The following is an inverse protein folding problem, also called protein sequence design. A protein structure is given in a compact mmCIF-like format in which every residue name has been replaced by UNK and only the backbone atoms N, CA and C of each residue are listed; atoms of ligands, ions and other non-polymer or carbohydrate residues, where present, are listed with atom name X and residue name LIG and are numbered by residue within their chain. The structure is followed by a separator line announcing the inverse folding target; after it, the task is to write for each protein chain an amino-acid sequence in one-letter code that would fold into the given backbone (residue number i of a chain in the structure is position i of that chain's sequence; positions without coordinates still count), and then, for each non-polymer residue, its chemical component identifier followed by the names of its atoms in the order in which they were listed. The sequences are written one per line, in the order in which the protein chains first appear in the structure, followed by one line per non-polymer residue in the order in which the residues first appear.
data_IF_818523959607
#
_entry.id   IF_818523959607
#
_cell.length_a   1.000
_cell.length_b   1.000
_cell.length_c   1.000
_cell.angle_alpha   90.00
_cell.angle_beta   90.00
_cell.angle_gamma   90.00
#
_symmetry.space_group_name_H-M   'P 1'
#
loop_
_entity.id
_entity.type
_entity.pdbx_description
1 polymer ?
#
# COMPACT_ATOMS: atom_id res chain seq x y z
N UNK A 1 3.20 2.19 45.61
CA UNK A 1 2.78 3.87 44.99
C UNK A 1 2.36 4.29 44.22
N UNK A 2 1.27 4.81 44.94
CA UNK A 2 -0.46 4.96 44.34
C UNK A 2 -0.85 6.09 43.68
N UNK A 3 -1.78 6.27 42.86
CA UNK A 3 -1.71 7.54 41.96
C UNK A 3 -2.41 8.60 43.15
N UNK A 4 -2.46 9.37 42.59
CA UNK A 4 -2.69 10.54 43.16
C UNK A 4 -4.24 10.26 44.02
N UNK A 5 -5.01 10.75 44.73
CA UNK A 5 -6.31 10.28 45.10
C UNK A 5 -7.71 10.64 44.11
N UNK A 6 -7.03 12.34 43.77
CA UNK A 6 -7.50 12.82 42.64
C UNK A 6 -7.45 12.19 41.53
N UNK A 7 -6.59 12.24 41.39
CA UNK A 7 -7.03 11.12 39.62
C UNK A 7 -7.12 9.61 39.66
N UNK A 8 -6.68 9.18 40.96
CA UNK A 8 -7.74 7.97 40.95
C UNK A 8 -9.50 7.96 41.30
N UNK A 9 -9.89 8.75 41.42
CA UNK A 9 -11.56 9.16 41.99
C UNK A 9 -11.89 9.63 40.80
N UNK A 10 -10.75 10.64 39.73
CA UNK A 10 -11.48 10.75 38.36
C UNK A 10 -11.46 9.87 37.47
N UNK A 11 -10.20 9.20 37.32
CA UNK A 11 -10.01 7.48 36.53
C UNK A 11 -11.15 6.55 36.69
N UNK A 12 -11.21 6.22 37.88
CA UNK A 12 -12.86 5.57 38.27
C UNK A 12 -14.04 6.15 37.79
N UNK A 13 -14.32 7.42 37.75
CA UNK A 13 -15.60 8.13 37.01
C UNK A 13 -15.56 8.21 35.72
N UNK A 14 -14.05 8.50 35.22
CA UNK A 14 -13.90 8.17 33.71
C UNK A 14 -15.01 6.63 33.19
N UNK A 15 -14.45 5.83 33.69
CA UNK A 15 -14.17 4.19 33.48
C UNK A 15 -15.53 3.65 34.07
N UNK A 16 -16.81 4.38 34.32
CA UNK A 16 -17.75 4.38 35.01
C UNK A 16 -18.43 4.50 33.91
N UNK A 17 -18.17 5.78 33.12
CA UNK A 17 -19.39 6.14 31.44
C UNK A 17 -18.59 5.10 30.67
N UNK A 18 -17.99 4.25 30.73
CA UNK A 18 -17.44 3.26 30.06
C UNK A 18 -17.13 3.80 28.43
N UNK A 19 -15.95 4.33 28.76
CA UNK A 19 -15.17 5.08 27.31
C UNK A 19 -15.26 3.92 26.08
N UNK A 20 -15.15 4.36 24.60
CA UNK A 20 -15.32 3.75 23.52
C UNK A 20 -13.54 3.79 23.77
N UNK A 21 -12.38 4.27 24.01
CA UNK A 21 -11.30 4.14 23.43
C UNK A 21 -10.42 5.23 24.43
N UNK A 22 -9.21 5.37 24.92
CA UNK A 22 -8.68 6.17 25.61
C UNK A 22 -7.27 6.69 24.97
N UNK A 23 -7.22 7.70 24.90
CA UNK A 23 -5.84 8.06 24.46
C UNK A 23 -4.82 9.43 25.62
N UNK A 24 -3.64 9.09 26.04
CA UNK A 24 -2.77 9.83 26.65
C UNK A 24 -1.99 10.40 26.21
N UNK A 25 -2.14 12.11 25.91
CA UNK A 25 -1.04 13.10 26.03
C UNK A 25 0.26 13.33 26.98
N UNK A 26 1.03 12.02 26.66
CA UNK A 26 1.69 12.53 27.71
C UNK A 26 3.00 13.60 28.11
N UNK A 27 3.17 14.85 26.75
CA UNK A 27 3.68 15.76 27.15
C UNK A 27 3.34 16.75 27.79
N UNK A 28 1.54 16.64 28.11
CA UNK A 28 0.66 17.70 28.65
C UNK A 28 0.41 16.85 29.76
N UNK A 29 0.43 15.79 29.87
CA UNK A 29 0.27 14.84 31.03
C UNK A 29 -1.24 14.70 31.17
N UNK A 30 -2.39 14.65 30.04
CA UNK A 30 -3.23 14.46 30.12
C UNK A 30 -4.32 13.46 29.23
N UNK A 31 -5.08 12.88 29.99
CA UNK A 31 -5.92 11.74 29.79
C UNK A 31 -7.53 12.11 29.00
N UNK A 32 -7.69 11.39 27.78
CA UNK A 32 -8.93 11.50 27.34
C UNK A 32 -9.63 10.33 27.09
N UNK A 33 -10.76 10.29 27.09
CA UNK A 33 -11.58 9.20 27.08
C UNK A 33 -12.65 10.13 26.30
N UNK A 34 -13.05 8.66 25.16
CA UNK A 34 -13.68 8.98 23.57
C UNK A 34 -15.33 8.10 24.68
N UNK A 35 -16.26 8.66 24.56
CA UNK A 35 -17.55 8.47 24.66
C UNK A 35 -18.33 8.77 23.18
N UNK A 36 -19.97 7.91 23.18
CA UNK A 36 -20.39 7.88 22.12
C UNK A 36 -20.67 9.31 21.10
N UNK A 37 -21.20 10.50 22.05
CA UNK A 37 -20.93 11.72 21.28
C UNK A 37 -19.98 13.11 21.87
N UNK A 38 -19.50 12.49 22.60
CA UNK A 38 -18.33 13.47 23.26
C UNK A 38 -16.80 13.05 23.47
N UNK A 39 -16.11 14.02 23.99
CA UNK A 39 -14.93 13.64 24.28
C UNK A 39 -14.83 14.14 26.01
N UNK A 40 -14.18 13.70 27.03
CA UNK A 40 -13.82 14.08 28.37
C UNK A 40 -12.20 13.99 28.59
N UNK A 41 -11.46 15.01 29.43
CA UNK A 41 -10.37 14.78 29.67
C UNK A 41 -10.19 14.85 31.15
N UNK A 42 -8.80 14.61 31.58
CA UNK A 42 -8.48 14.76 33.13
C UNK A 42 -7.15 15.13 32.98
N UNK A 43 -6.63 15.90 33.13
CA UNK A 43 -5.02 16.81 33.92
C UNK A 43 -4.99 16.02 34.74
N UNK A 44 -3.86 14.92 34.47
CA UNK A 44 -3.51 14.48 35.46
C UNK A 44 -1.99 15.21 36.69
N UNK A 45 -2.10 14.39 38.02
CA UNK A 45 -1.58 14.85 38.76
C UNK A 45 -0.19 14.20 39.35
N UNK A 46 0.64 14.17 38.52
CA UNK A 46 1.74 12.93 39.08
C UNK A 46 2.69 13.38 40.66
N UNK A 47 2.49 12.20 41.26
CA UNK A 47 2.89 11.95 42.68
C UNK A 47 4.36 11.71 42.49
N UNK A 48 4.83 11.21 41.56
CA UNK A 48 6.49 10.54 40.51
C UNK A 48 6.88 11.03 39.69
N UNK A 49 7.64 10.51 39.04
CA UNK A 49 8.39 11.03 37.76
C UNK A 49 7.39 10.51 36.87
N UNK A 50 7.13 11.19 35.81
CA UNK A 50 5.91 11.40 34.77
C UNK A 50 5.82 9.80 34.26
N UNK A 51 7.29 9.41 33.74
CA UNK A 51 7.02 7.70 32.99
C UNK A 51 6.86 7.05 34.21
N UNK A 52 7.15 6.85 35.26
CA UNK A 52 6.37 5.83 36.04
C UNK A 52 5.15 5.96 36.66
N UNK A 53 4.61 7.23 36.68
CA UNK A 53 3.23 7.92 36.76
C UNK A 53 2.24 6.97 35.55
N UNK A 54 2.60 7.31 34.17
CA UNK A 54 2.33 6.93 33.07
C UNK A 54 2.03 4.96 33.08
N UNK A 55 2.70 4.68 33.50
CA UNK A 55 3.11 3.01 33.58
C UNK A 55 2.12 3.00 34.76
N UNK A 56 1.80 3.47 35.64
CA UNK A 56 0.89 3.21 36.85
C UNK A 56 -0.71 3.42 36.13
N UNK A 57 -0.68 4.64 36.01
CA UNK A 57 -2.20 4.71 35.11
C UNK A 57 -2.27 3.30 33.72
N UNK A 58 -1.49 3.21 33.08
CA UNK A 58 -1.36 2.43 32.00
C UNK A 58 -2.30 0.74 32.93
N UNK A 59 -1.38 0.69 33.87
CA UNK A 59 -1.39 -0.61 34.86
C UNK A 59 -2.70 -0.53 35.22
N UNK A 60 -3.73 0.42 35.96
CA UNK A 60 -5.07 0.84 36.08
C UNK A 60 -6.44 0.16 34.90
N UNK A 61 -5.62 1.10 34.28
CA UNK A 61 -6.48 0.87 32.31
C UNK A 61 -6.51 -0.24 32.29
N UNK A 62 -5.34 -0.87 32.15
CA UNK A 62 -5.73 -2.28 31.67
C UNK A 62 -6.11 -3.44 33.00
N UNK A 63 -6.32 -3.01 34.00
CA UNK A 63 -6.38 -4.41 34.91
C UNK A 63 -8.29 -3.98 34.98
N UNK A 64 -8.45 -3.13 34.85
CA UNK A 64 -10.29 -2.23 34.44
C UNK A 64 -10.66 -3.09 33.31
N UNK A 65 -10.04 -2.64 32.12
CA UNK A 65 -10.55 -3.08 30.69
C UNK A 65 -10.02 -4.75 30.48
N UNK A 66 -8.69 -5.41 30.97
CA UNK A 66 -8.95 -7.15 30.87
C UNK A 66 -9.39 -8.10 31.76
N UNK A 67 -9.92 -6.99 33.46
CA UNK A 67 -10.36 -8.04 34.08
C UNK A 67 -8.73 -9.11 34.64
N UNK A 68 -7.69 -8.97 34.53
CA UNK A 68 -6.44 -9.55 34.77
C UNK A 68 -5.55 -9.11 35.39
N UNK A 69 -5.06 -9.34 36.83
CA UNK A 69 -4.78 -9.20 37.42
C UNK A 69 -2.44 -8.91 37.15
N UNK A 70 -2.47 -9.62 36.19
CA UNK A 70 -0.64 -9.92 35.68
C UNK A 70 -0.07 -8.92 35.36
N UNK A 71 -0.89 -7.87 35.21
CA UNK A 71 -0.70 -6.11 34.86
C UNK A 71 0.08 -5.52 33.76
N UNK A 72 0.19 -4.31 33.33
CA UNK A 72 0.91 -3.31 32.19
C UNK A 72 2.05 -3.76 32.69
N UNK A 73 3.38 -4.19 31.86
CA UNK A 73 2.67 -4.07 30.09
C UNK A 73 2.60 -6.20 29.91
N UNK A 74 2.69 -6.76 30.57
CA UNK A 74 3.06 -8.62 30.20
C UNK A 74 1.72 -9.04 29.59
N UNK A 75 0.19 -8.07 29.23
CA UNK A 75 -0.32 -8.48 28.73
C UNK A 75 -0.75 -8.61 27.12
N UNK A 76 0.19 -7.22 26.99
CA UNK A 76 0.73 -7.06 25.19
C UNK A 76 1.90 -8.12 24.99
N UNK A 77 2.66 -8.35 25.97
CA UNK A 77 3.86 -9.14 25.04
C UNK A 77 3.04 -10.91 25.38
N UNK A 78 2.06 -10.91 25.89
CA UNK A 78 1.88 -12.10 25.89
C UNK A 78 0.22 -12.00 24.30
N UNK A 79 -0.16 -11.18 24.64
CA UNK A 79 -0.73 -10.90 23.20
C UNK A 79 -0.42 -10.91 21.76
N UNK A 80 1.28 -10.58 21.44
CA UNK A 80 1.86 -10.75 20.43
C UNK A 80 2.30 -12.35 20.21
N UNK A 81 2.29 -12.85 21.15
CA UNK A 81 2.95 -14.46 21.24
C UNK A 81 1.54 -15.61 21.07
N UNK A 82 0.41 -15.32 21.76
CA UNK A 82 -0.53 -15.91 21.74
C UNK A 82 -1.17 -16.35 20.12
N UNK A 83 -1.11 -15.15 19.04
CA UNK A 83 -1.72 -15.10 17.51
C UNK A 83 -3.35 -14.77 17.41
N UNK A 84 -3.97 -15.41 18.39
CA UNK A 84 -5.41 -15.12 17.86
C UNK A 84 -5.99 -15.00 19.12
N UNK A 85 -6.93 -14.44 19.17
CA UNK A 85 -7.90 -13.34 20.36
C UNK A 85 -9.39 -13.31 19.72
N UNK A 86 -9.99 -13.34 20.13
CA UNK A 86 -11.50 -12.71 20.11
C UNK A 86 -11.86 -11.13 19.76
N UNK A 87 -12.68 -10.99 18.68
CA UNK A 87 -12.87 -9.95 18.32
C UNK A 87 -13.86 -8.73 19.42
N UNK A 88 -14.11 -9.10 20.08
CA UNK A 88 -14.43 -8.58 21.16
C UNK A 88 -13.20 -8.19 22.74
N UNK A 89 -12.11 -8.24 22.18
CA UNK A 89 -10.94 -8.05 23.06
C UNK A 89 -10.07 -6.77 22.40
N UNK A 90 -10.31 -6.88 21.09
CA UNK A 90 -10.03 -5.44 20.36
C UNK A 90 -10.30 -4.25 21.22
N UNK A 91 -11.61 -4.19 20.87
CA UNK A 91 -12.58 -2.86 22.11
C UNK A 91 -12.36 -2.57 23.22
N UNK A 92 -11.40 -3.40 23.92
CA UNK A 92 -10.76 -3.33 25.04
C UNK A 92 -9.26 -2.71 25.28
N UNK A 93 -8.32 -3.02 24.22
CA UNK A 93 -6.94 -2.70 23.77
C UNK A 93 -7.11 -1.31 23.33
N UNK A 94 -8.11 -0.55 22.93
CA UNK A 94 -8.60 0.83 22.88
C UNK A 94 -9.01 1.66 24.31
N UNK A 95 -8.90 0.83 25.21
CA UNK A 95 -9.17 1.87 26.41
C UNK A 95 -7.81 1.47 27.59
N UNK A 96 -6.58 0.79 26.61
CA UNK A 96 -5.09 0.96 27.58
C UNK A 96 -4.59 2.11 27.32
N UNK A 97 -5.19 3.14 26.81
CA UNK A 97 -3.91 4.41 26.92
C UNK A 97 -2.27 4.24 26.88
N UNK A 98 -2.47 3.25 25.60
CA UNK A 98 -0.99 2.93 24.85
C UNK A 98 -1.31 2.80 23.75
N UNK A 99 -0.21 3.34 22.91
CA UNK A 99 -0.30 3.09 21.49
C UNK A 99 0.21 2.36 21.29
N UNK A 100 1.29 1.48 21.61
CA UNK A 100 1.27 -0.18 21.38
C UNK A 100 0.15 -1.00 21.44
N UNK A 101 -0.78 -0.82 21.86
CA UNK A 101 -2.39 -1.54 22.44
C UNK A 101 -3.02 -1.10 20.91
N UNK A 102 -2.52 0.49 20.35
CA UNK A 102 -3.72 0.77 19.35
C UNK A 102 -2.89 0.30 17.83
N UNK A 103 -1.49 0.43 17.66
CA UNK A 103 -1.60 -0.47 16.74
C UNK A 103 -1.36 -2.01 17.02
N UNK A 104 -1.48 -2.61 17.68
CA UNK A 104 -2.28 -3.72 17.63
C UNK A 104 -3.09 -4.56 17.35
N UNK A 105 -4.67 -3.15 17.45
CA UNK A 105 -5.56 -3.09 17.18
C UNK A 105 -5.84 -2.67 15.54
N UNK A 106 -5.01 -1.92 14.82
CA UNK A 106 -4.81 -1.47 13.87
C UNK A 106 -4.37 -3.12 12.97
N UNK A 107 -3.74 -3.55 13.18
CA UNK A 107 -2.67 -4.87 12.79
C UNK A 107 -3.97 -5.98 12.56
N UNK A 108 -5.12 -6.04 13.55
CA UNK A 108 -5.78 -7.10 14.14
C UNK A 108 -6.88 -7.16 12.58
N UNK A 109 -6.98 -9.03 12.20
CA UNK A 109 -7.52 -9.15 11.14
C UNK A 109 -9.52 -9.15 11.43
N UNK A 110 -9.90 -8.89 12.38
CA UNK A 110 -11.09 -8.72 13.06
C UNK A 110 -11.38 -6.85 13.12
N UNK A 111 -10.20 -6.11 12.68
CA UNK A 111 -10.74 -4.49 12.29
C UNK A 111 -11.77 -4.28 11.29
N UNK A 112 -12.75 -3.43 11.70
CA UNK A 112 -14.28 -2.79 11.14
C UNK A 112 -13.64 -1.52 11.24
N UNK A 113 -14.52 -0.88 10.37
CA UNK A 113 -14.68 0.75 10.39
C UNK A 113 -15.02 1.65 11.47
N UNK A 114 -16.01 0.93 12.46
CA UNK A 114 -15.90 1.56 13.92
C UNK A 114 -14.76 1.32 14.62
N UNK A 115 -14.34 0.07 14.63
CA UNK A 115 -13.03 -0.08 15.52
C UNK A 115 -11.66 0.91 15.22
N UNK A 116 -11.59 1.24 13.29
CA UNK A 116 -10.98 1.80 13.04
C UNK A 116 -10.41 3.22 13.37
N UNK A 117 -12.65 3.72 13.41
CA UNK A 117 -12.37 5.25 13.70
C UNK A 117 -11.90 5.18 15.16
N UNK A 118 -11.95 4.39 16.56
CA UNK A 118 -11.69 4.80 17.80
C UNK A 118 -10.07 4.34 17.57
N UNK A 119 -9.78 3.37 17.05
CA UNK A 119 -8.33 3.50 17.02
C UNK A 119 -7.57 5.15 16.29
N UNK A 120 -8.04 5.48 14.87
CA UNK A 120 -7.20 6.43 14.74
C UNK A 120 -7.57 7.52 15.60
N UNK A 121 -8.70 7.89 16.49
CA UNK A 121 -9.20 8.93 17.35
C UNK A 121 -8.24 8.64 18.38
N UNK A 122 -7.40 8.09 19.25
CA UNK A 122 -6.84 7.51 20.45
C UNK A 122 -5.04 7.38 19.70
N UNK A 123 -4.91 7.34 18.21
CA UNK A 123 -3.77 8.05 18.15
C UNK A 123 -3.92 8.15 16.12
N UNK A 124 -3.85 9.38 15.71
CA UNK A 124 -3.87 9.99 14.47
C UNK A 124 -2.21 9.77 13.58
N UNK A 125 -1.77 8.79 13.77
CA UNK A 125 -0.48 8.42 12.97
C UNK A 125 -0.50 8.10 11.66
N UNK A 126 0.21 8.62 10.72
CA UNK A 126 0.34 7.92 9.28
C UNK A 126 0.31 6.39 9.31
N UNK A 127 1.33 5.77 10.03
CA UNK A 127 1.66 4.72 9.75
C UNK A 127 0.55 3.78 10.59
N UNK A 128 -0.45 3.80 11.13
CA UNK A 128 -1.70 3.60 11.46
C UNK A 128 -2.67 3.79 10.27
N UNK A 129 -3.12 4.82 9.82
CA UNK A 129 -3.81 5.14 8.73
C UNK A 129 -3.63 4.22 7.38
N UNK A 130 -2.09 4.01 6.87
CA UNK A 130 -1.69 2.99 6.22
C UNK A 130 -1.94 1.60 5.97
N UNK A 131 -1.96 1.42 7.13
CA UNK A 131 -2.39 -0.36 7.84
C UNK A 131 -3.69 -0.83 7.71
N UNK A 132 -4.67 0.52 8.42
CA UNK A 132 -6.00 0.33 8.42
C UNK A 132 -6.64 0.56 6.93
N UNK A 133 -6.41 1.19 5.89
CA UNK A 133 -6.61 1.33 4.65
C UNK A 133 -5.93 0.20 3.87
N UNK A 134 -5.62 -0.78 4.45
CA UNK A 134 -5.04 -2.72 3.74
C UNK A 134 -6.45 -3.28 3.81
N UNK A 135 -6.81 -2.48 5.04
CA UNK A 135 -8.12 -3.96 5.22
C UNK A 135 -9.72 -3.18 4.95
N UNK A 136 -10.10 -4.00 4.13
CA UNK A 136 -11.34 -3.56 3.14
C UNK A 136 -12.38 -3.17 4.19
N UNK A 137 -13.04 -3.91 4.95
CA UNK A 137 -13.72 -3.22 6.28
C UNK A 137 -13.21 -1.61 6.16
N UNK A 138 -12.12 -0.95 6.12
CA UNK A 138 -11.92 -0.02 6.79
C UNK A 138 -11.96 1.03 5.24
N UNK A 139 -11.88 0.73 4.31
CA UNK A 139 -11.74 1.12 3.39
C UNK A 139 -12.33 1.48 2.69
N UNK A 140 -13.96 0.47 2.53
CA UNK A 140 -15.17 0.59 2.23
C UNK A 140 -15.79 1.84 3.43
N UNK A 141 -15.37 1.52 4.51
CA UNK A 141 -16.03 2.80 5.07
C UNK A 141 -16.10 4.26 5.34
N UNK A 142 -16.37 4.95 6.43
CA UNK A 142 -16.36 6.47 6.28
C UNK A 142 -14.74 6.87 7.14
N UNK A 143 -14.20 5.73 7.39
CA UNK A 143 -13.12 6.18 8.56
C UNK A 143 -12.37 6.13 7.20
N UNK A 144 -11.94 5.45 6.47
CA UNK A 144 -11.43 5.49 5.21
C UNK A 144 -11.17 6.22 4.33
N UNK A 145 -12.31 7.02 4.48
CA UNK A 145 -11.88 8.29 3.70
C UNK A 145 -11.23 9.38 3.96
N UNK A 146 -11.50 9.41 5.38
CA UNK A 146 -10.68 10.59 6.08
C UNK A 146 -9.30 9.89 6.18
N UNK A 147 -8.98 8.73 6.65
CA UNK A 147 -8.06 8.86 6.41
C UNK A 147 -6.70 8.74 5.35
N UNK A 148 -7.31 8.43 4.03
CA UNK A 148 -7.02 8.63 2.78
C UNK A 148 -6.38 10.18 2.66
N UNK A 149 -7.61 11.03 3.07
CA UNK A 149 -7.52 12.27 2.81
C UNK A 149 -6.38 12.88 3.91
N UNK A 150 -6.24 12.85 5.27
CA UNK A 150 -4.86 13.09 6.15
C UNK A 150 -3.80 12.16 5.53
N UNK A 151 -3.79 11.15 4.54
CA UNK A 151 -2.34 10.77 4.30
C UNK A 151 -2.22 11.51 2.75
N UNK A 152 -2.78 12.18 2.16
CA UNK A 152 -2.69 13.24 1.33
C UNK A 152 -2.39 14.52 1.63
N UNK A 153 -3.09 15.09 2.76
CA UNK A 153 -2.40 16.35 3.34
C UNK A 153 -1.03 16.16 3.88
N UNK A 154 -0.63 15.22 4.46
CA UNK A 154 0.72 14.33 5.32
C UNK A 154 1.43 14.36 4.43
N UNK A 155 1.30 14.02 3.12
CA UNK A 155 2.47 13.58 1.97
C UNK A 155 3.71 14.44 1.58
N UNK A 156 3.51 16.08 1.98
CA UNK A 156 4.47 17.23 1.89
C UNK A 156 5.49 16.87 2.74
N UNK A 157 4.91 16.09 3.93
CA UNK A 157 6.15 16.20 5.00
C UNK A 157 6.90 14.72 5.08
N UNK A 158 6.15 13.93 4.11
CA UNK A 158 7.30 12.39 4.10
C UNK A 158 8.27 12.79 3.45
N UNK A 159 9.21 12.00 4.27
CA UNK A 159 10.98 12.06 3.36
C UNK A 159 11.19 10.46 2.59
N UNK A 160 10.63 9.79 2.87
CA UNK A 160 10.96 8.44 2.97
C UNK A 160 9.97 7.58 1.82
N UNK A 161 10.75 7.78 0.11
CA UNK A 161 10.35 7.18 -0.62
C UNK A 161 9.07 6.27 -0.35
N UNK A 162 9.39 4.99 -0.04
CA UNK A 162 8.87 3.88 -0.05
C UNK A 162 7.29 4.18 0.96
N UNK A 163 7.42 5.13 2.29
CA UNK A 163 6.40 5.57 2.69
C UNK A 163 5.43 6.71 1.30
N UNK A 164 5.93 7.06 0.48
CA UNK A 164 5.50 7.84 -0.16
C UNK A 164 4.48 7.27 -1.16
N UNK A 165 5.06 6.33 -1.72
CA UNK A 165 4.75 5.21 -2.30
C UNK A 165 2.82 4.46 -1.92
N UNK A 166 3.57 4.32 -0.38
CA UNK A 166 2.21 3.65 0.42
C UNK A 166 1.12 4.16 0.11
N UNK A 167 1.68 5.46 0.72
CA UNK A 167 0.50 6.43 1.19
C UNK A 167 -0.19 6.81 -0.23
N UNK A 168 0.47 7.10 -1.49
CA UNK A 168 -0.48 7.45 -2.26
C UNK A 168 -1.49 5.85 -2.81
N UNK A 169 -0.65 4.75 -3.04
CA UNK A 169 -0.69 3.72 -2.97
C UNK A 169 -2.56 2.98 -2.52
N UNK A 170 -2.41 3.54 -1.15
CA UNK A 170 -3.26 2.92 -0.19
C UNK A 170 -4.42 4.25 -0.53
N UNK A 171 -4.31 5.55 -0.74
CA UNK A 171 -5.40 6.70 -0.84
C UNK A 171 -6.30 6.50 -1.70
N UNK A 172 -5.46 6.04 -3.15
CA UNK A 172 -5.91 6.01 -4.47
C UNK A 172 -7.18 5.29 -4.69
N UNK A 173 -7.13 4.05 -3.99
CA UNK A 173 -8.38 3.10 -3.69
C UNK A 173 -9.34 3.48 -4.36
N UNK A 174 -10.15 3.43 -5.51
CA UNK A 174 -11.58 3.17 -6.25
C UNK A 174 -12.31 3.59 -4.66
N UNK A 175 -12.95 5.31 -4.94
CA UNK A 175 -14.13 5.43 -3.99
C UNK A 175 -13.68 6.10 -2.72
N UNK A 176 -12.03 6.21 -2.16
CA UNK A 176 -11.79 7.16 -1.08
C UNK A 176 -11.73 8.19 -1.48
N UNK A 177 -11.15 8.74 -2.57
CA UNK A 177 -11.24 10.47 -2.55
C UNK A 177 -11.58 11.03 -3.92
N UNK A 178 -12.65 11.86 -4.00
CA UNK A 178 -13.28 12.88 -5.02
C UNK A 178 -12.02 12.77 -6.37
N UNK A 179 -13.08 12.54 -7.40
CA UNK A 179 -12.17 12.86 -8.23
C UNK A 179 -11.03 14.02 -8.70
N UNK A 180 -11.99 15.04 -8.36
CA UNK A 180 -10.90 16.36 -8.46
C UNK A 180 -10.02 16.17 -7.33
N UNK A 181 -9.26 15.60 -6.28
CA UNK A 181 -8.49 15.16 -5.37
C UNK A 181 -7.54 14.43 -6.13
N UNK A 182 -8.01 12.94 -6.56
CA UNK A 182 -7.30 12.12 -7.66
C UNK A 182 -6.59 12.72 -8.69
N UNK A 183 -7.21 13.80 -9.23
CA UNK A 183 -6.67 14.00 -10.57
C UNK A 183 -5.80 15.69 -10.35
N UNK A 184 -5.58 16.64 -8.81
CA UNK A 184 -4.97 17.37 -8.80
C UNK A 184 -4.04 16.45 -8.07
N UNK A 185 -3.50 15.52 -7.49
CA UNK A 185 -2.27 14.68 -7.29
C UNK A 185 -1.33 13.89 -7.99
N UNK A 186 -2.27 13.75 -9.01
CA UNK A 186 -2.01 13.15 -10.15
C UNK A 186 -1.04 14.09 -10.93
N UNK A 187 -1.55 15.24 -11.15
CA UNK A 187 -0.71 16.47 -11.89
C UNK A 187 0.40 16.59 -11.14
N UNK A 188 0.42 16.60 -9.86
CA UNK A 188 1.57 16.42 -8.66
C UNK A 188 2.83 15.48 -8.89
N UNK A 189 2.57 14.32 -9.15
CA UNK A 189 3.42 12.99 -9.28
C UNK A 189 4.14 13.53 -10.43
N UNK A 190 3.67 14.25 -11.29
CA UNK A 190 4.74 14.79 -13.20
C UNK A 190 5.85 15.31 -12.35
N UNK A 191 6.08 15.59 -11.04
CA UNK A 191 7.44 15.90 -10.76
C UNK A 191 7.60 15.22 -9.92
N UNK A 192 6.98 14.10 -9.03
CA UNK A 192 7.12 13.18 -7.79
C UNK A 192 7.25 12.18 -7.85
N UNK A 193 8.02 11.27 -8.89
CA UNK A 193 8.00 9.92 -9.02
C UNK A 193 7.31 8.94 -8.16
N UNK A 194 8.01 8.70 -6.44
CA UNK A 194 7.43 7.88 -6.07
C UNK A 194 5.55 8.09 -5.88
N UNK A 195 5.40 9.31 -6.27
CA UNK A 195 3.51 9.29 -6.25
C UNK A 195 2.96 8.49 -7.51
N UNK A 196 3.71 8.41 -8.61
CA UNK A 196 3.16 8.15 -9.45
C UNK A 196 3.05 6.19 -9.54
N UNK A 197 4.38 6.28 -8.85
CA UNK A 197 4.38 4.75 -8.64
C UNK A 197 3.26 4.41 -7.50
N UNK A 198 2.80 4.95 -6.96
CA UNK A 198 1.96 5.05 -5.99
C UNK A 198 0.48 4.71 -6.87
N UNK A 199 0.34 5.41 -7.59
CA UNK A 199 -0.94 5.47 -8.75
C UNK A 199 -1.20 4.64 -8.92
N UNK A 200 -0.04 3.94 -10.00
CA UNK A 200 -0.22 2.81 -11.24
C UNK A 200 0.10 1.57 -10.35
N UNK A 201 0.31 1.73 -8.48
CA UNK A 201 0.19 0.49 -7.93
C UNK A 201 -0.99 0.09 -7.08
N UNK A 202 -2.09 1.08 -7.17
CA UNK A 202 -3.26 1.55 -6.59
C UNK A 202 -4.23 0.86 -7.01
N UNK A 203 -4.27 1.34 -8.77
CA UNK A 203 -5.82 1.26 -9.76
C UNK A 203 -5.22 1.42 -10.86
N UNK A 204 -4.19 0.66 -11.64
CA UNK A 204 -3.49 1.14 -13.19
C UNK A 204 -4.39 1.13 -13.78
N UNK A 205 -5.75 0.39 -14.01
CA UNK A 205 -6.89 0.76 -14.95
C UNK A 205 -7.77 1.85 -14.57
N UNK A 206 -7.48 2.47 -14.05
CA UNK A 206 -8.37 3.59 -13.39
C UNK A 206 -7.46 4.99 -13.03
N UNK A 207 -6.50 5.46 -13.80
CA UNK A 207 -5.57 6.47 -13.58
C UNK A 207 -6.16 7.82 -14.01
N UNK A 208 -5.82 8.95 -13.41
CA UNK A 208 -7.26 10.20 -13.45
C UNK A 208 -6.74 10.58 -14.86
N UNK A 209 -6.18 10.57 -15.80
CA UNK A 209 -5.87 11.10 -17.25
C UNK A 209 -6.20 10.32 -18.25
N UNK A 210 -6.44 11.05 -19.39
CA UNK A 210 -6.29 10.05 -20.92
C UNK A 210 -5.70 10.25 -21.50
N UNK A 211 -5.25 8.77 -22.18
CA UNK A 211 -4.14 9.18 -23.56
C UNK A 211 -4.76 7.85 -24.50
N UNK A 212 -5.00 8.29 -25.37
CA UNK A 212 -5.52 7.33 -27.10
C UNK A 212 -5.17 6.41 -26.36
N UNK A 213 -6.27 5.14 -26.93
CA UNK A 213 -5.73 3.96 -27.04
C UNK A 213 -4.47 3.50 -28.33
N UNK A 214 -4.16 2.73 -28.02
CA UNK A 214 -3.37 2.46 -29.55
C UNK A 214 -3.91 2.19 -30.56
N UNK A 215 -3.06 2.94 -32.04
CA UNK A 215 -3.81 3.54 -33.06
C UNK A 215 -4.64 2.30 -34.21
N UNK A 216 -3.57 1.04 -33.68
CA UNK A 216 -4.09 0.03 -34.38
C UNK A 216 -5.26 -1.20 -33.94
N UNK A 217 -5.65 -0.70 -32.29
CA UNK A 217 -6.55 -1.25 -31.31
C UNK A 217 -7.93 -1.37 -32.31
N UNK A 218 -8.24 -0.62 -33.16
CA UNK A 218 -9.84 -0.40 -33.58
C UNK A 218 -9.85 -2.22 -34.50
N UNK A 219 -9.06 -1.97 -35.27
CA UNK A 219 -8.51 -3.23 -36.72
C UNK A 219 -8.49 -4.83 -35.73
N UNK A 220 -8.08 -4.95 -34.68
CA UNK A 220 -7.65 -5.44 -33.80
C UNK A 220 -8.45 -6.14 -32.83
N UNK A 221 -9.61 -5.30 -32.16
CA UNK A 221 -10.16 -5.25 -31.05
C UNK A 221 -11.41 -6.61 -31.38
N UNK A 222 -11.59 -7.20 -32.00
CA UNK A 222 -12.76 -7.75 -32.06
C UNK A 222 -12.40 -9.17 -32.52
N UNK A 223 -11.23 -9.26 -32.96
CA UNK A 223 -10.41 -10.50 -33.16
C UNK A 223 -9.67 -11.14 -31.46
N UNK A 224 -9.75 -10.02 -31.06
CA UNK A 224 -8.78 -9.90 -29.47
C UNK A 224 -10.13 -10.53 -28.72
N UNK A 225 -11.21 -9.89 -28.79
CA UNK A 225 -12.37 -9.83 -28.02
C UNK A 225 -13.03 -11.33 -28.57
N UNK A 226 -13.11 -11.88 -29.26
CA UNK A 226 -13.49 -13.00 -29.65
C UNK A 226 -12.70 -14.52 -28.67
N UNK A 227 -11.00 -14.21 -29.04
CA UNK A 227 -10.17 -14.97 -28.01
C UNK A 227 -9.89 -15.03 -26.34
N UNK A 228 -10.37 -16.21 -25.97
CA UNK A 228 -10.51 -16.44 -24.55
C UNK A 228 -9.22 -16.73 -23.72
N UNK A 229 -8.15 -16.39 -24.51
CA UNK A 229 -6.66 -16.46 -23.93
C UNK A 229 -6.38 -15.31 -22.86
N UNK A 230 -5.88 -15.65 -22.12
CA UNK A 230 -5.36 -14.72 -21.23
C UNK A 230 -4.77 -13.56 -21.70
N UNK A 231 -3.62 -13.81 -22.83
CA UNK A 231 -2.92 -13.23 -23.81
C UNK A 231 -4.01 -12.29 -24.02
N UNK A 232 -4.78 -12.80 -24.74
CA UNK A 232 -6.27 -11.26 -25.85
C UNK A 232 -6.45 -10.37 -24.86
N UNK A 233 -6.93 -11.25 -23.85
CA UNK A 233 -7.74 -10.21 -22.41
C UNK A 233 -6.63 -8.88 -22.15
N UNK A 234 -5.14 -9.49 -21.71
CA UNK A 234 -3.89 -8.55 -21.39
C UNK A 234 -3.76 -7.35 -23.04
N UNK A 235 -3.48 -7.92 -23.98
CA UNK A 235 -3.48 -6.77 -25.13
C UNK A 235 -4.50 -6.02 -25.04
N UNK A 236 -5.84 -6.66 -25.12
CA UNK A 236 -6.68 -5.61 -25.07
C UNK A 236 -6.99 -4.56 -23.61
N UNK A 237 -6.25 -4.96 -22.72
CA UNK A 237 -6.25 -4.25 -21.79
C UNK A 237 -4.96 -2.92 -21.82
N UNK A 238 -3.87 -4.25 -22.29
CA UNK A 238 -2.60 -2.77 -22.31
C UNK A 238 -2.69 -1.48 -23.73
N UNK A 239 -3.53 -2.25 -24.65
CA UNK A 239 -3.84 -1.31 -25.90
C UNK A 239 -4.78 -0.13 -25.71
N UNK A 240 -5.59 -0.16 -24.72
CA UNK A 240 -6.73 0.63 -24.26
C UNK A 240 -5.88 2.09 -24.02
N UNK A 241 -7.36 2.59 -23.95
CA UNK A 241 -7.04 4.15 -23.16
C UNK A 241 -5.77 4.56 -21.95
N UNK A 242 -6.40 3.40 -21.21
CA UNK A 242 -5.90 3.43 -19.52
C UNK A 242 -4.40 2.12 -19.54
N UNK A 243 -4.50 1.15 -20.48
CA UNK A 243 -3.59 0.45 -20.57
C UNK A 243 -2.16 1.85 -21.52
N UNK A 244 -2.58 1.96 -22.67
CA UNK A 244 -1.26 3.10 -22.96
C UNK A 244 -0.99 4.13 -22.03
N UNK A 245 -1.81 4.39 -21.26
CA UNK A 245 -1.34 5.83 -19.86
C UNK A 245 -0.72 5.11 -18.78
N UNK A 246 -0.90 3.77 -18.33
CA UNK A 246 -0.18 2.68 -17.70
C UNK A 246 1.34 2.85 -17.97
N UNK A 247 1.24 2.46 -19.19
CA UNK A 247 2.75 1.99 -19.92
C UNK A 247 3.25 3.34 -20.33
N UNK A 248 3.00 4.13 -20.32
CA UNK A 248 3.78 5.58 -20.37
C UNK A 248 4.25 6.24 -19.16
N UNK A 249 3.29 5.87 -18.18
CA UNK A 249 3.57 6.26 -17.06
C UNK A 249 4.72 5.30 -16.28
N UNK A 250 4.79 4.13 -16.55
CA UNK A 250 6.00 3.04 -16.34
C UNK A 250 7.21 3.65 -17.11
N UNK A 251 6.96 3.76 -18.41
CA UNK A 251 8.19 4.57 -18.95
C UNK A 251 8.95 5.52 -18.24
N UNK A 252 8.03 6.34 -17.63
CA UNK A 252 8.55 7.96 -17.20
C UNK A 252 9.40 7.67 -15.68
N UNK A 253 8.95 6.57 -15.33
CA UNK A 253 9.07 6.20 -14.04
C UNK A 253 10.93 5.61 -14.22
N UNK A 254 10.53 4.46 -14.96
CA UNK A 254 12.26 3.78 -15.47
C UNK A 254 13.08 4.63 -16.27
N UNK A 255 12.76 6.07 -16.77
CA UNK A 255 13.81 6.65 -17.57
C UNK A 255 14.20 7.47 -16.56
N UNK A 256 13.89 8.03 -15.34
CA UNK A 256 14.17 8.45 -14.33
C UNK A 256 14.41 8.47 -12.79
N UNK A 257 14.20 6.82 -12.36
CA UNK A 257 14.18 6.77 -11.24
C UNK A 257 15.11 7.13 -10.09
N UNK A 258 14.72 7.84 -8.77
CA UNK A 258 15.18 8.12 -7.94
C UNK A 258 16.16 7.34 -6.41
N UNK A 259 15.16 6.31 -6.87
CA UNK A 259 16.06 5.15 -5.93
C UNK A 259 15.75 3.78 -6.16
N UNK A 260 16.54 2.98 -5.78
CA UNK A 260 16.28 1.04 -6.12
C UNK A 260 14.83 0.56 -6.10
N UNK A 261 14.03 1.45 -4.41
CA UNK A 261 12.60 0.72 -4.47
C UNK A 261 11.90 1.54 -5.17
N UNK A 262 12.06 2.67 -6.18
CA UNK A 262 11.01 2.73 -7.32
C UNK A 262 11.01 1.78 -8.18
N UNK A 263 12.04 1.47 -8.66
CA UNK A 263 12.47 0.69 -9.58
C UNK A 263 11.55 -0.66 -9.46
N UNK A 264 12.29 -1.57 -8.26
CA UNK A 264 11.58 -2.63 -8.05
C UNK A 264 10.16 -2.60 -7.16
N UNK A 265 9.58 -1.64 -7.14
CA UNK A 265 8.01 -1.53 -6.81
C UNK A 265 7.53 -1.42 -7.98
N UNK A 266 7.92 -0.60 -9.03
CA UNK A 266 7.28 -0.65 -10.43
C UNK A 266 7.49 -1.81 -10.95
N UNK A 267 8.66 -2.50 -10.77
CA UNK A 267 8.56 -3.69 -11.90
C UNK A 267 7.25 -4.57 -11.22
N UNK A 268 7.25 -4.96 -9.92
CA UNK A 268 6.40 -6.03 -9.23
C UNK A 268 5.05 -5.50 -9.53
N UNK A 269 5.03 -4.19 -10.07
CA UNK A 269 3.37 -3.50 -10.22
C UNK A 269 3.26 -4.09 -11.77
N UNK A 270 4.28 -4.17 -12.88
CA UNK A 270 3.95 -4.76 -14.15
C UNK A 270 3.99 -6.15 -13.91
N UNK A 271 5.03 -6.92 -13.14
CA UNK A 271 4.52 -8.30 -13.48
C UNK A 271 3.26 -8.53 -12.57
N UNK A 272 3.24 -8.02 -12.05
CA UNK A 272 1.23 -8.23 -11.10
C UNK A 272 0.21 -7.85 -12.30
N UNK A 273 0.50 -7.00 -13.30
CA UNK A 273 -0.46 -6.26 -14.27
C UNK A 273 -0.37 -7.67 -15.34
N UNK A 274 0.88 -8.01 -15.70
CA UNK A 274 0.76 -9.21 -16.92
C UNK A 274 0.87 -10.80 -16.54
N UNK A 275 0.50 -10.73 -14.74
CA UNK A 275 0.14 -11.89 -14.37
C UNK A 275 -0.32 -13.52 -14.73
N UNK A 276 -1.48 -12.88 -15.29
CA UNK A 276 -2.30 -14.10 -16.29
C UNK A 276 -1.44 -14.83 -17.06
N UNK A 277 -0.47 -14.38 -17.69
CA UNK A 277 0.37 -14.83 -18.82
C UNK A 277 1.56 -16.14 -17.73
N UNK A 278 1.43 -15.70 -16.48
CA UNK A 278 2.23 -16.65 -15.44
C UNK A 278 1.71 -17.02 -14.58
N UNK A 279 1.11 -18.02 -14.85
CA UNK A 279 0.36 -18.81 -13.53
C UNK A 279 1.45 -19.79 -12.61
N UNK A 280 2.38 -19.64 -13.15
CA UNK A 280 3.49 -20.54 -12.24
C UNK A 280 4.16 -19.13 -10.92
N UNK A 281 4.00 -18.30 -11.37
CA UNK A 281 4.35 -17.04 -10.17
C UNK A 281 6.25 -16.25 -10.70
N UNK A 282 6.70 -15.87 -9.92
CA UNK A 282 7.65 -15.24 -10.09
C UNK A 282 8.65 -16.06 -10.69
N UNK A 283 9.47 -16.04 -12.04
CA UNK A 283 10.12 -17.10 -12.31
C UNK A 283 12.17 -16.52 -11.48
N UNK A 284 12.01 -15.53 -11.21
CA UNK A 284 12.81 -14.65 -10.63
C UNK A 284 14.64 -15.24 -11.49
N UNK A 285 14.32 -14.70 -12.83
CA UNK A 285 14.98 -15.05 -13.70
C UNK A 285 16.04 -13.32 -14.02
N UNK A 286 16.99 -13.50 -14.76
CA UNK A 286 17.69 -12.22 -14.72
C UNK A 286 17.16 -12.09 -16.65
N UNK A 287 17.12 -10.60 -16.65
CA UNK A 287 16.84 -10.27 -18.51
C UNK A 287 16.71 -11.28 -20.00
N UNK A 288 17.76 -11.37 -20.25
CA UNK A 288 18.27 -12.53 -21.14
C UNK A 288 17.87 -13.69 -20.34
N UNK A 289 17.66 -14.01 -19.93
CA UNK A 289 17.00 -15.53 -19.90
C UNK A 289 14.86 -15.23 -19.98
N UNK A 290 14.47 -14.40 -19.53
CA UNK A 290 13.66 -13.70 -19.60
C UNK A 290 13.03 -13.81 -20.96
N UNK A 291 13.89 -13.16 -22.18
CA UNK A 291 13.84 -13.01 -23.46
C UNK A 291 13.80 -14.38 -24.28
N UNK A 292 14.89 -15.52 -23.23
CA UNK A 292 14.69 -16.21 -24.20
C UNK A 292 13.62 -17.17 -23.91
N UNK A 293 13.26 -17.40 -22.89
CA UNK A 293 11.66 -18.09 -21.87
C UNK A 293 10.88 -17.60 -22.87
N UNK A 294 10.76 -16.44 -22.97
CA UNK A 294 9.46 -15.67 -23.98
C UNK A 294 9.28 -15.88 -25.20
N UNK A 295 10.48 -16.12 -25.50
CA UNK A 295 10.40 -16.69 -27.38
C UNK A 295 10.12 -17.94 -27.30
N UNK A 296 10.64 -18.95 -26.59
CA UNK A 296 10.23 -20.48 -26.34
C UNK A 296 8.49 -20.56 -25.80
N UNK A 297 7.98 -19.55 -25.39
CA UNK A 297 6.58 -19.61 -24.89
C UNK A 297 5.61 -19.17 -26.08
N UNK A 298 6.22 -18.08 -26.55
CA UNK A 298 5.20 -17.82 -27.87
C UNK A 298 5.50 -18.93 -29.15
N UNK A 299 6.04 -19.59 -29.24
CA UNK A 299 6.48 -20.22 -30.13
C UNK A 299 5.59 -21.75 -29.60
N UNK A 300 5.71 -22.35 -28.25
CA UNK A 300 5.37 -23.86 -27.82
C UNK A 300 3.74 -23.28 -27.39
N UNK A 301 3.18 -22.46 -27.29
CA UNK A 301 1.61 -22.24 -26.71
C UNK A 301 0.80 -22.21 -28.17
N UNK A 302 0.06 -23.73 -28.03
CA UNK A 302 -1.01 -23.82 -29.25
C UNK A 302 -2.08 -22.49 -29.41
N UNK A 303 -2.47 -22.59 -28.27
CA UNK A 303 -3.55 -21.93 -27.42
C UNK A 303 -3.26 -19.75 -28.42
N UNK A 304 -1.68 -19.36 -28.52
CA UNK A 304 -1.90 -18.66 -29.42
C UNK A 304 -1.43 -18.30 -30.92
N UNK A 305 -1.36 -19.78 -31.62
CA UNK A 305 -1.43 -19.68 -32.88
C UNK A 305 -2.19 -19.13 -34.25
N UNK A 306 -3.32 -19.39 -33.49
CA UNK A 306 -4.62 -18.86 -34.11
C UNK A 306 -4.54 -17.49 -33.97
N UNK A 307 -4.33 -16.45 -33.14
CA UNK A 307 -4.32 -15.03 -33.16
C UNK A 307 -3.25 -14.96 -33.85
N UNK A 308 -1.90 -15.41 -34.03
CA UNK A 308 -1.05 -15.20 -34.76
C UNK A 308 -1.09 -15.45 -35.92
N UNK A 309 -2.04 -16.25 -36.57
CA UNK A 309 -2.15 -16.34 -37.84
C UNK A 309 -2.91 -15.52 -38.65
N UNK A 310 -3.93 -15.00 -37.53
CA UNK A 310 -4.68 -13.49 -38.15
C UNK A 310 -4.03 -12.39 -38.04
N UNK A 311 -3.23 -12.01 -37.22
CA UNK A 311 -2.67 -11.08 -36.92
C UNK A 311 -1.14 -10.88 -36.24
N UNK A 312 -0.60 -11.18 -37.43
CA UNK A 312 1.11 -11.42 -37.36
C UNK A 312 1.89 -10.88 -36.09
N UNK A 313 1.66 -9.86 -36.41
CA UNK A 313 2.31 -8.55 -35.79
C UNK A 313 2.09 -8.88 -34.15
N UNK A 314 0.74 -8.97 -33.76
CA UNK A 314 0.53 -9.05 -31.81
C UNK A 314 1.74 -10.51 -31.58
N UNK A 315 2.18 -11.11 -32.63
CA UNK A 315 3.21 -12.13 -31.74
C UNK A 315 4.55 -11.03 -31.13
N UNK A 316 4.46 -10.28 -31.37
CA UNK A 316 5.70 -9.09 -30.98
C UNK A 316 5.20 -8.65 -29.57
N UNK A 317 4.16 -8.34 -29.47
CA UNK A 317 2.86 -7.51 -28.23
C UNK A 317 3.29 -8.98 -27.01
N UNK A 318 2.97 -10.26 -27.63
CA UNK A 318 2.55 -10.85 -26.68
C UNK A 318 4.33 -11.72 -25.90
N UNK A 319 5.03 -11.14 -26.91
CA UNK A 319 6.62 -11.28 -26.51
C UNK A 319 6.61 -10.46 -25.55
N UNK A 320 6.25 -9.38 -25.80
CA UNK A 320 6.78 -8.36 -25.12
C UNK A 320 6.21 -8.39 -23.20
N UNK A 321 4.74 -8.44 -23.28
CA UNK A 321 3.84 -8.58 -22.13
C UNK A 321 4.52 -9.88 -21.55
N UNK A 322 5.01 -11.26 -22.36
CA UNK A 322 5.78 -12.14 -21.52
C UNK A 322 6.70 -12.25 -20.94
N UNK A 323 7.98 -11.11 -20.92
CA UNK A 323 8.91 -10.75 -20.73
C UNK A 323 8.60 -9.59 -19.26
N UNK A 324 7.58 -8.73 -19.36
CA UNK A 324 7.12 -7.94 -18.57
C UNK A 324 6.68 -8.76 -17.47
N UNK A 325 5.58 -9.73 -17.05
CA UNK A 325 5.06 -10.79 -16.67
C UNK A 325 6.33 -11.70 -15.87
N UNK A 326 7.25 -11.23 -15.97
CA UNK A 326 8.93 -12.07 -15.34
C UNK A 326 9.19 -11.37 -14.64
N UNK A 327 8.96 -9.57 -14.52
CA UNK A 327 10.23 -8.73 -14.06
C UNK A 327 10.09 -8.63 -12.59
N UNK A 328 11.01 -8.68 -12.00
CA UNK A 328 11.36 -8.53 -10.18
C UNK A 328 12.77 -8.22 -10.09
N UNK A 329 13.13 -8.63 -8.48
CA UNK A 329 14.67 -8.61 -8.58
C UNK A 329 15.22 -8.74 -8.76
N UNK A 330 15.45 -10.32 -9.77
CA UNK A 330 16.24 -11.21 -10.72
C UNK A 330 16.62 -10.23 -11.96
N UNK A 331 16.01 -9.46 -12.28
CA UNK A 331 16.59 -8.81 -13.65
C UNK A 331 17.42 -7.89 -13.44
N UNK A 332 17.80 -7.54 -12.00
CA UNK A 332 18.01 -6.19 -11.61
C UNK A 332 19.67 -6.82 -10.51
N UNK A 333 19.38 -7.96 -10.32
CA UNK A 333 20.47 -8.59 -9.51
C UNK A 333 22.18 -8.99 -10.06
N UNK A 334 22.15 -9.07 -11.40
CA UNK A 334 23.49 -9.15 -11.71
C UNK A 334 24.02 -7.86 -12.22
N UNK A 335 23.41 -6.68 -12.08
CA UNK A 335 23.85 -5.29 -12.48
C UNK A 335 24.34 -4.89 -11.01
N UNK A 336 23.29 -5.17 -10.00
CA UNK A 336 23.66 -4.77 -8.50
C UNK A 336 24.49 -5.57 -7.34
N UNK A 337 24.88 -7.16 -7.92
CA UNK A 337 25.57 -7.95 -7.20
C UNK A 337 27.46 -7.12 -6.65
N UNK A 338 27.66 -7.31 -5.20
CA UNK A 338 28.42 -6.42 -5.02
C UNK A 338 28.26 -4.84 -4.74
N UNK A 339 26.90 -4.54 -5.27
CA UNK A 339 27.25 -2.77 -5.43
C UNK A 339 26.13 -2.28 -4.09
N UNK A 340 27.09 -0.89 -3.71
CA UNK A 340 25.65 -0.14 -2.63
C UNK A 340 25.89 0.98 -3.60
N UNK A 341 25.87 0.73 -4.94
CA UNK A 341 25.25 2.16 -5.70
C UNK A 341 23.76 2.86 -5.77
N UNK A 342 24.02 3.84 -5.17
CA UNK A 342 22.79 4.98 -4.95
C UNK A 342 22.67 5.75 -6.40
N UNK A 343 21.42 6.48 -6.15
CA UNK A 343 21.63 7.68 -7.31
C UNK A 343 21.59 7.61 -8.51
N UNK A 344 23.05 8.59 -9.23
CA UNK A 344 23.67 8.32 -10.40
C UNK A 344 24.29 7.19 -10.71
N UNK A 345 24.78 6.94 -9.97
CA UNK A 345 25.97 5.64 -9.76
C UNK A 345 24.45 4.24 -10.17
N UNK A 346 24.17 4.14 -9.60
CA UNK A 346 23.26 3.36 -9.54
C UNK A 346 22.53 3.01 -10.93
N UNK A 347 21.72 4.36 -11.37
CA UNK A 347 21.19 5.11 -12.77
C UNK A 347 22.41 3.97 -13.72
N UNK A 348 23.49 4.45 -13.78
CA UNK A 348 24.56 4.18 -14.83
C UNK A 348 24.86 2.69 -15.00
N UNK A 349 24.95 2.07 -14.16
CA UNK A 349 24.73 0.60 -13.19
C UNK A 349 23.57 -0.28 -14.07
N UNK A 350 22.39 -0.03 -13.61
CA UNK A 350 20.92 -0.49 -13.95
C UNK A 350 20.83 -0.13 -15.41
N UNK A 351 21.01 1.28 -16.26
CA UNK A 351 20.81 1.49 -17.79
C UNK A 351 20.83 0.41 -18.33
N UNK A 352 21.56 -1.05 -18.79
CA UNK A 352 21.59 -1.59 -19.86
C UNK A 352 19.99 -2.78 -19.44
N UNK A 353 20.05 -2.80 -18.48
CA UNK A 353 18.33 -3.74 -18.01
C UNK A 353 17.49 -2.91 -18.52
N UNK A 354 17.51 -1.46 -18.00
CA UNK A 354 16.11 -0.26 -17.99
C UNK A 354 16.26 -0.33 -19.67
N UNK A 355 16.87 -0.16 -20.38
CA UNK A 355 16.39 0.35 -21.63
C UNK A 355 16.24 -0.53 -22.27
N UNK A 356 16.49 -2.05 -21.83
CA UNK A 356 15.40 -3.51 -23.01
C UNK A 356 14.16 -3.55 -21.90
N UNK A 357 13.73 -3.40 -20.48
CA UNK A 357 12.46 -3.19 -20.51
C UNK A 357 11.91 -2.19 -20.37
N UNK A 358 12.21 -0.88 -20.96
CA UNK A 358 11.73 0.44 -21.53
C UNK A 358 11.29 -0.29 -22.90
N UNK A 359 12.15 -0.81 -23.99
CA UNK A 359 11.79 -0.91 -25.40
C UNK A 359 11.08 -2.39 -25.07
N UNK A 360 10.64 -2.90 -24.44
CA UNK A 360 9.24 -3.99 -24.35
C UNK A 360 8.22 -3.26 -23.72
N UNK A 361 7.99 -2.24 -23.23
CA UNK A 361 7.22 -0.78 -22.89
C UNK A 361 6.83 -0.15 -24.05
N UNK A 362 7.90 0.22 -24.87
CA UNK A 362 7.65 1.18 -26.34
C UNK A 362 6.86 0.17 -27.34
N UNK A 363 7.25 -1.20 -27.56
CA UNK A 363 6.54 -2.08 -28.41
C UNK A 363 5.24 -2.20 -28.17
N UNK A 364 4.68 -1.84 -26.92
CA UNK A 364 2.81 -2.19 -26.26
C UNK A 364 2.74 -0.68 -26.72
N UNK A 365 3.56 0.53 -26.84
CA UNK A 365 3.19 1.50 -27.13
C UNK A 365 3.25 1.91 -28.71
N UNK A 366 3.19 0.64 -29.50
CA UNK A 366 3.37 1.24 -30.74
C UNK A 366 4.24 2.33 -31.13
N UNK A 367 5.45 2.00 -30.10
CA UNK A 367 7.08 3.23 -30.60
C UNK A 367 8.23 2.69 -30.95
N UNK A 368 8.04 1.35 -30.78
CA UNK A 368 9.34 0.66 -31.19
C UNK A 368 9.29 1.06 -32.45
N UNK A 369 10.90 0.96 -32.75
CA UNK A 369 11.53 1.06 -34.26
C UNK A 369 10.98 0.10 -35.07
#
# INVERSE_FOLDING_TARGET
MELSPEDALRLNVLLANKPQAIRINESSMTLFGLLDDSETSIRLNPTCPDEKYLKQIRSVLSERALGNPAGYPLYLQRWTRMGKMRDESLKELLKLGDPEAVFAVVCAEGLTDELARRAWWASEEPENARRMLQTMAVSEGQTGKQLARYLIEFLPFETDTETMIESVRVAMRPGLLPESERRALWKKSARKTPYLVGFIASAPDDLPDRTPPRSDLSGICDLLSADQTPAASLLLRSLSENGQLFLDACLRILNKPPTQDVITTTLDVMRSYYAGLRPDGDPDLGLQQLYEEAAVYVDNTAALQPLFSQAPSLRRDVTAMRVLSGLGYGVLRPELKGSSAAGGLMRRKLEPVLHGISDEIKVLLGSAP
#
